data_IF_305551416298
#
_entry.id   IF_305551416298
#
_cell.length_a   1.000
_cell.length_b   1.000
_cell.length_c   1.000
_cell.angle_alpha   90.00
_cell.angle_beta   90.00
_cell.angle_gamma   90.00
#
_symmetry.space_group_name_H-M   'P 1'
#
loop_
_entity.id
_entity.type
_entity.pdbx_description
1 polymer ?
#
# COMPACT_ATOMS: atom_id res chain seq x y z
N UNK A 1 13.85 -12.90 -21.83
CA UNK A 1 12.47 -13.35 -20.50
C UNK A 1 12.13 -12.27 -20.35
N UNK A 2 10.84 -11.81 -20.26
CA UNK A 2 10.46 -10.40 -19.90
C UNK A 2 9.42 -10.65 -19.10
N UNK A 3 8.90 -11.16 -18.61
CA UNK A 3 8.47 -11.92 -17.10
C UNK A 3 9.09 -12.10 -16.01
N UNK A 4 8.84 -11.09 -15.07
CA UNK A 4 9.64 -10.99 -13.33
C UNK A 4 8.58 -12.04 -12.49
N UNK A 5 8.26 -12.85 -12.28
CA UNK A 5 7.63 -13.75 -11.10
C UNK A 5 8.48 -13.32 -9.51
N UNK A 6 7.82 -13.40 -8.94
CA UNK A 6 8.32 -13.08 -7.63
C UNK A 6 6.69 -12.71 -6.70
N UNK A 7 6.61 -13.73 -5.63
CA UNK A 7 5.31 -13.96 -4.14
C UNK A 7 5.44 -12.48 -4.09
N UNK A 8 4.34 -12.56 -3.59
CA UNK A 8 3.31 -11.18 -3.13
C UNK A 8 3.03 -11.58 -2.01
N UNK A 9 3.41 -10.26 -0.64
CA UNK A 9 3.02 -10.93 0.55
C UNK A 9 2.05 -9.54 0.93
N UNK A 10 0.57 -9.86 1.17
CA UNK A 10 -0.18 -8.58 1.56
C UNK A 10 -0.63 -9.13 3.24
N UNK A 11 -0.41 -8.55 4.09
CA UNK A 11 -0.20 -8.54 5.48
C UNK A 11 -1.91 -8.61 5.90
N UNK A 12 -2.14 -8.66 7.21
CA UNK A 12 -3.12 -8.92 7.76
C UNK A 12 -4.01 -7.03 7.70
N UNK A 13 -5.45 -7.53 7.59
CA UNK A 13 -5.92 -5.73 7.72
C UNK A 13 -5.99 -5.16 6.57
N UNK A 14 -5.04 -5.61 5.39
CA UNK A 14 -4.97 -4.83 4.74
C UNK A 14 -6.32 -4.07 3.81
N UNK A 15 -5.78 -2.87 3.08
CA UNK A 15 -7.52 -2.23 2.39
C UNK A 15 -6.66 -1.83 1.04
N UNK A 16 -6.97 -2.58 -0.08
CA UNK A 16 -6.57 -2.65 -1.31
C UNK A 16 -7.75 -2.24 -2.52
N UNK A 17 -7.65 -0.38 -2.75
CA UNK A 17 -8.31 0.03 -3.35
C UNK A 17 -8.48 -0.88 -5.12
N UNK A 18 -9.67 -0.33 -5.64
CA UNK A 18 -10.42 -0.79 -6.87
C UNK A 18 -9.55 -0.47 -8.06
N UNK A 19 -9.23 -1.25 -8.90
CA UNK A 19 -8.05 -1.17 -9.86
C UNK A 19 -6.71 -1.05 -9.95
N UNK A 20 -6.21 -1.45 -8.50
CA UNK A 20 -4.86 -1.58 -8.21
C UNK A 20 -4.04 -2.35 -8.48
N UNK A 21 -3.05 -2.37 -9.59
CA UNK A 21 -1.86 -3.23 -9.71
C UNK A 21 -1.00 -2.95 -8.91
N UNK A 22 -0.53 -4.41 -8.36
CA UNK A 22 0.50 -4.70 -7.36
C UNK A 22 1.80 -5.58 -8.59
N UNK A 23 3.06 -4.97 -8.35
CA UNK A 23 3.88 -5.39 -8.99
C UNK A 23 4.70 -6.95 -8.34
N UNK A 24 5.37 -7.73 -8.87
CA UNK A 24 6.05 -9.06 -7.92
C UNK A 24 7.02 -8.69 -7.53
N UNK A 25 6.37 -9.43 -6.31
CA UNK A 25 7.73 -9.14 -5.32
C UNK A 25 7.46 -8.25 -4.25
N UNK A 26 6.41 -7.82 -4.22
CA UNK A 26 5.97 -6.64 -3.53
C UNK A 26 5.57 -7.02 -2.34
N UNK A 27 5.83 -6.62 -0.76
CA UNK A 27 5.22 -6.73 0.45
C UNK A 27 4.45 -5.71 0.83
N UNK A 28 3.25 -5.85 1.37
CA UNK A 28 2.13 -4.90 1.75
C UNK A 28 2.25 -4.54 3.33
N UNK A 29 2.62 -4.27 4.16
CA UNK A 29 2.22 -4.60 5.64
C UNK A 29 1.23 -4.77 6.17
N UNK A 30 0.87 -4.98 7.21
CA UNK A 30 0.09 -4.75 8.14
C UNK A 30 -0.65 -3.49 8.18
N UNK A 31 -2.54 -3.54 7.93
CA UNK A 31 -3.30 -2.32 8.33
C UNK A 31 -2.82 -1.08 7.35
N UNK A 32 -1.56 -1.60 5.97
CA UNK A 32 -1.83 -0.71 4.93
C UNK A 32 -2.77 -0.58 4.47
N UNK A 33 -3.14 0.43 4.01
CA UNK A 33 -3.81 1.18 2.75
C UNK A 33 -3.36 1.80 1.48
N UNK A 34 -4.05 1.56 0.41
CA UNK A 34 -3.68 1.09 -0.57
C UNK A 34 -4.97 2.09 -2.08
N UNK A 35 -4.89 3.10 -2.11
CA UNK A 35 -5.92 4.30 -3.13
C UNK A 35 -6.56 2.81 -4.24
N UNK A 36 -7.59 3.44 -4.82
CA UNK A 36 -7.79 3.10 -5.73
C UNK A 36 -6.75 3.33 -7.31
N UNK A 37 -6.60 2.45 -8.13
CA UNK A 37 -5.48 2.93 -9.33
C UNK A 37 -4.60 3.11 -9.22
N UNK A 38 -3.66 2.53 -8.20
CA UNK A 38 -2.64 2.73 -7.80
C UNK A 38 -2.31 1.63 -8.71
N UNK A 39 -0.31 2.06 -9.13
CA UNK A 39 1.03 1.31 -9.36
C UNK A 39 1.69 0.70 -7.92
N UNK A 40 1.27 -0.45 -7.68
CA UNK A 40 2.50 -0.38 -6.29
C UNK A 40 3.88 -1.57 -6.76
N UNK A 41 4.51 -0.30 -6.94
CA UNK A 41 6.24 -1.09 -7.27
C UNK A 41 7.32 -1.36 -6.48
N UNK A 42 6.58 -1.23 -5.26
CA UNK A 42 8.00 -1.15 -4.71
C UNK A 42 7.15 -1.49 -2.70
N UNK A 43 7.66 -1.78 -2.10
CA UNK A 43 7.06 -2.04 -0.83
C UNK A 43 6.40 -1.24 0.24
N UNK A 44 5.23 -1.45 0.72
CA UNK A 44 4.27 -1.14 1.70
C UNK A 44 4.58 -0.88 2.94
N UNK A 45 4.94 -0.13 3.81
CA UNK A 45 5.02 -0.15 4.87
C UNK A 45 3.43 -0.36 6.13
N UNK A 46 3.80 -0.86 7.41
CA UNK A 46 2.74 -1.25 7.83
C UNK A 46 1.99 0.08 8.64
N UNK A 47 0.61 -0.02 8.17
CA UNK A 47 -0.17 1.11 8.79
C UNK A 47 -0.05 2.47 7.68
N UNK A 48 0.43 2.33 6.47
CA UNK A 48 0.84 3.52 5.85
C UNK A 48 -0.26 3.81 4.83
N UNK A 49 -0.41 4.75 4.51
CA UNK A 49 -1.79 4.77 3.30
C UNK A 49 -0.45 5.44 2.01
N UNK A 50 -0.92 4.64 0.45
CA UNK A 50 -0.37 5.23 -0.04
C UNK A 50 -0.90 5.10 -1.19
N UNK A 51 -0.32 5.67 -2.59
CA UNK A 51 -1.80 6.18 -3.71
C UNK A 51 -1.02 6.50 -4.91
N UNK A 52 -1.83 6.21 -6.15
CA UNK A 52 -1.17 6.92 -7.60
C UNK A 52 -0.23 5.86 -8.41
N UNK A 53 -0.10 6.33 -9.58
CA UNK A 53 0.54 5.51 -10.33
C UNK A 53 1.54 6.96 -10.95
N UNK A 54 2.77 6.06 -10.98
CA UNK A 54 3.61 5.52 -9.60
C UNK A 54 3.52 5.57 -8.45
N UNK A 55 2.90 4.42 -7.72
CA UNK A 55 2.52 5.07 -5.98
C UNK A 55 3.41 5.63 -5.46
N UNK A 56 3.14 6.91 -4.24
CA UNK A 56 3.61 7.24 -3.06
C UNK A 56 3.14 7.05 -2.40
N UNK A 57 3.99 7.36 -0.99
CA UNK A 57 3.63 7.14 0.25
C UNK A 57 3.22 8.78 0.57
N UNK A 58 1.34 8.86 0.71
CA UNK A 58 0.52 9.87 1.17
C UNK A 58 0.41 10.08 2.50
N UNK A 59 0.81 9.33 3.73
CA UNK A 59 0.82 9.14 4.46
C UNK A 59 1.53 8.38 5.52
N UNK A 60 2.40 8.31 6.30
CA UNK A 60 3.22 6.92 7.25
C UNK A 60 2.05 6.49 8.35
N UNK A 61 2.08 6.01 9.17
CA UNK A 61 1.43 5.25 10.03
C UNK A 61 0.95 6.03 11.40
N UNK A 62 2.04 6.58 11.94
CA UNK A 62 2.09 7.58 12.45
C UNK A 62 0.97 9.14 11.96
N UNK A 63 1.60 9.42 10.73
CA UNK A 63 0.38 10.98 10.10
C UNK A 63 -0.46 10.09 10.38
N UNK A 64 -1.17 8.51 10.19
CA UNK A 64 -2.43 8.26 9.54
C UNK A 64 -3.01 8.39 11.45
N UNK A 65 -2.23 8.12 11.98
CA UNK A 65 -2.96 7.65 13.90
C UNK A 65 -3.27 9.37 13.99
N UNK A 66 -2.12 10.58 13.86
CA UNK A 66 -2.55 11.46 14.01
C UNK A 66 -3.98 12.02 13.81
N UNK A 67 -4.19 11.74 12.05
CA UNK A 67 -5.16 12.31 11.88
C UNK A 67 -6.99 11.57 12.51
N UNK A 68 -6.45 10.42 12.52
CA UNK A 68 -7.59 9.29 13.48
C UNK A 68 -8.21 10.30 14.73
N UNK A 69 -6.87 10.62 15.93
CA UNK A 69 -7.64 11.16 17.17
C UNK A 69 -7.64 12.63 16.91
N UNK A 70 -7.46 13.44 15.56
CA UNK A 70 -8.35 14.46 15.59
C UNK A 70 -9.61 14.29 15.22
N UNK A 71 -9.95 13.38 14.09
CA UNK A 71 -11.51 13.29 13.78
C UNK A 71 -12.60 12.26 14.76
N UNK A 72 -11.84 12.07 15.89
CA UNK A 72 -12.73 11.67 17.27
C UNK A 72 -13.13 12.54 18.55
#
# INVERSE_FOLDING_TARGET
>A
DEYRIGEVNIGSNVLIGANSTILPGVTIGDGAIVSAASLVHKDVPPGAFVGGNPMQLIYTKEEMEARNKNES
#
